data_IF_998134387010
#
_entry.id   IF_998134387010
#
_cell.length_a   1.000
_cell.length_b   1.000
_cell.length_c   1.000
_cell.angle_alpha   90.00
_cell.angle_beta   90.00
_cell.angle_gamma   90.00
#
_symmetry.space_group_name_H-M   'P 1'
#
loop_
_entity.id
_entity.type
_entity.pdbx_description
1 polymer ?
#
# COMPACT_ATOMS: atom_id res chain seq x y z
N UNK A 1 -4.22 -0.27 -7.90
CA UNK A 1 -4.19 -1.43 -6.08
C UNK A 1 -2.60 -1.34 -6.04
N UNK A 2 -2.08 -2.45 -7.32
CA UNK A 2 -0.38 -2.45 -6.45
C UNK A 2 0.44 -1.24 -6.17
N UNK A 3 0.02 -0.35 -6.93
CA UNK A 3 1.17 1.19 -6.80
C UNK A 3 0.91 1.58 -5.38
N UNK A 4 0.04 1.28 -4.99
CA UNK A 4 -0.49 2.07 -3.98
C UNK A 4 0.02 0.80 -2.28
N UNK A 5 0.20 -0.47 -3.08
CA UNK A 5 0.44 -1.14 -1.98
C UNK A 5 2.03 -0.72 -1.85
N UNK A 6 3.06 -0.75 -2.75
CA UNK A 6 4.21 -0.62 -2.83
C UNK A 6 5.17 0.63 -2.80
N UNK A 7 3.87 1.41 -2.22
CA UNK A 7 4.08 2.95 -1.79
C UNK A 7 4.17 2.42 -0.38
N UNK A 8 2.91 1.96 0.44
CA UNK A 8 2.73 1.69 1.93
C UNK A 8 3.73 0.74 2.41
N UNK A 9 4.54 -0.24 1.62
CA UNK A 9 5.61 -0.91 1.68
C UNK A 9 7.21 0.01 1.98
N UNK A 10 7.08 1.00 1.23
CA UNK A 10 8.53 1.96 1.36
C UNK A 10 8.37 2.61 2.64
N UNK A 11 6.46 3.10 3.27
CA UNK A 11 6.41 3.88 4.31
C UNK A 11 6.71 3.24 5.22
N UNK A 12 6.43 1.97 5.10
CA UNK A 12 6.33 0.63 6.15
C UNK A 12 7.78 0.90 6.72
N UNK A 13 8.63 0.70 5.78
CA UNK A 13 10.09 0.60 5.73
C UNK A 13 10.76 1.37 6.53
N UNK A 14 10.42 2.72 6.44
CA UNK A 14 10.86 3.83 7.44
C UNK A 14 10.77 3.94 8.72
N UNK A 15 9.43 2.88 9.40
CA UNK A 15 8.79 3.10 10.80
C UNK A 15 9.37 2.41 11.60
N UNK A 16 9.74 2.15 12.78
CA UNK A 16 10.90 2.32 13.80
C UNK A 16 10.00 0.62 14.44
N UNK A 17 8.70 0.49 14.76
CA UNK A 17 8.07 -0.52 15.07
C UNK A 17 7.78 -2.12 14.60
N UNK A 18 8.36 -3.29 15.23
CA UNK A 18 7.95 -4.49 15.71
C UNK A 18 6.82 -4.86 14.52
N UNK A 19 5.78 -4.40 14.52
CA UNK A 19 4.31 -4.98 13.96
C UNK A 19 4.42 -4.87 12.29
N UNK A 20 5.14 -3.34 12.21
CA UNK A 20 5.29 -3.22 10.46
C UNK A 20 6.13 -4.30 10.00
N UNK A 21 7.30 -4.86 10.48
CA UNK A 21 7.31 -6.15 9.53
C UNK A 21 6.21 -6.91 8.67
N UNK A 22 5.57 -7.61 9.99
CA UNK A 22 3.93 -8.34 9.77
C UNK A 22 3.60 -7.63 8.18
N UNK A 23 3.47 -7.15 8.94
CA UNK A 23 2.21 -5.95 7.99
C UNK A 23 2.65 -6.08 6.22
N UNK A 24 3.89 -5.13 6.39
CA UNK A 24 4.47 -5.21 5.15
C UNK A 24 5.05 -6.69 4.38
N UNK A 25 5.25 -7.61 5.21
CA UNK A 25 4.82 -8.87 4.60
C UNK A 25 3.62 -9.40 4.22
N UNK A 26 2.62 -9.23 4.80
CA UNK A 26 1.53 -9.23 4.48
C UNK A 26 0.83 -8.74 2.94
N UNK A 27 1.44 -7.27 2.42
CA UNK A 27 1.41 -6.41 2.13
C UNK A 27 1.60 -7.07 0.71
N UNK A 28 3.38 -7.69 0.60
CA UNK A 28 4.06 -8.04 -0.52
C UNK A 28 2.80 -9.67 -0.91
N UNK A 29 2.65 -10.46 0.17
CA UNK A 29 1.02 -11.25 -0.27
C UNK A 29 0.52 -10.55 -0.92
N UNK A 30 -0.65 -9.77 -1.11
CA UNK A 30 -1.43 -9.34 -0.79
C UNK A 30 -0.97 -8.74 -2.72
N UNK A 31 0.13 -7.92 -2.55
CA UNK A 31 0.85 -7.66 -4.55
C UNK A 31 0.85 -9.06 -5.13
N UNK A 32 1.40 -9.83 -4.76
CA UNK A 32 1.58 -11.34 -5.38
C UNK A 32 0.01 -11.84 -5.58
N UNK A 33 -0.87 -11.67 -4.88
CA UNK A 33 -2.09 -12.06 -5.25
C UNK A 33 -2.98 -10.93 -6.52
N UNK A 34 -2.76 -10.09 -6.31
CA UNK A 34 -3.34 -9.05 -7.12
C UNK A 34 -2.14 -9.10 -8.58
N UNK A 35 -1.05 -9.77 -8.71
CA UNK A 35 -0.15 -9.89 -9.88
C UNK A 35 -1.03 -11.26 -10.40
N UNK A 36 -0.86 -12.00 -10.12
CA UNK A 36 -1.77 -13.76 -9.92
C UNK A 36 -2.86 -12.99 -11.28
N UNK A 37 -3.68 -12.55 -9.84
CA UNK A 37 -5.11 -11.95 -10.98
C UNK A 37 -5.05 -11.52 -12.03
N UNK A 38 -4.15 -10.19 -12.07
CA UNK A 38 -3.92 -9.48 -13.77
C UNK A 38 -3.27 -10.30 -14.71
N UNK A 39 -2.17 -11.58 -14.23
CA UNK A 39 -1.66 -12.10 -15.09
C UNK A 39 -3.16 -13.24 -16.02
N UNK A 40 -4.17 -13.95 -14.92
CA UNK A 40 -4.94 -14.56 -15.25
C UNK A 40 -6.01 -14.06 -16.38
N UNK A 41 -5.84 -12.49 -16.24
CA UNK A 41 -6.89 -11.27 -16.93
C UNK A 41 -6.38 -10.87 -18.12
N UNK A 42 -5.10 -11.09 -18.00
CA UNK A 42 -4.45 -11.40 -19.29
C UNK A 42 -3.87 -9.93 -19.39
N UNK A 43 -3.75 -8.82 -18.22
CA UNK A 43 -3.61 -7.99 -18.21
C UNK A 43 -1.82 -7.78 -18.17
N UNK A 44 -1.56 -6.47 -19.18
CA UNK A 44 -0.32 -5.47 -19.00
C UNK A 44 0.21 -5.03 -17.90
N UNK A 45 1.41 -5.40 -17.19
CA UNK A 45 1.96 -5.27 -15.65
C UNK A 45 2.64 -3.92 -15.57
N UNK A 46 2.07 -2.78 -15.52
CA UNK A 46 2.76 -1.32 -15.48
C UNK A 46 4.09 -1.41 -14.45
N UNK A 47 5.24 -1.16 -14.52
CA UNK A 47 6.28 -1.17 -13.44
C UNK A 47 5.77 -0.03 -12.05
N UNK A 48 5.24 -0.94 -11.00
CA UNK A 48 5.56 -0.02 -10.07
C UNK A 48 6.84 1.41 -9.57
N UNK A 49 6.38 2.08 -9.63
CA UNK A 49 7.66 3.35 -9.44
C UNK A 49 7.67 3.46 -8.16
N UNK A 50 8.83 3.11 -7.65
CA UNK A 50 9.06 3.44 -6.58
C UNK A 50 9.04 5.10 -6.03
N UNK A 51 8.74 5.98 -5.15
CA UNK A 51 8.70 6.98 -4.52
C UNK A 51 10.47 7.16 -4.83
N UNK A 52 10.46 8.57 -5.55
CA UNK A 52 12.23 8.90 -5.53
C UNK A 52 12.65 9.55 -4.08
N UNK A 53 11.55 10.10 -3.54
CA UNK A 53 11.79 10.51 -1.99
C UNK A 53 10.08 10.13 -1.35
N UNK A 54 10.29 10.35 -0.03
CA UNK A 54 9.51 10.75 0.55
C UNK A 54 8.76 12.20 1.58
N UNK A 55 9.77 13.32 0.66
CA UNK A 55 9.57 14.40 0.89
C UNK A 55 8.26 15.06 1.07
N UNK A 56 7.63 15.41 1.39
CA UNK A 56 6.08 15.80 1.55
C UNK A 56 4.98 14.54 2.18
N UNK A 57 5.85 13.28 2.47
CA UNK A 57 4.90 12.70 3.39
C UNK A 57 5.05 12.97 4.98
N UNK A 58 6.01 14.26 5.13
CA UNK A 58 5.69 14.83 6.32
C UNK A 58 4.87 15.71 6.70
N UNK A 59 5.06 16.51 5.90
CA UNK A 59 3.83 17.77 5.56
C UNK A 59 2.07 17.11 5.62
N UNK A 60 2.34 16.16 4.71
CA UNK A 60 0.41 15.36 5.19
C UNK A 60 0.60 14.30 6.21
N UNK A 61 1.51 13.78 7.16
CA UNK A 61 1.48 12.96 8.20
C UNK A 61 1.32 14.46 9.43
N UNK A 62 2.41 15.06 9.81
CA UNK A 62 2.53 16.20 10.19
C UNK A 62 1.21 17.11 11.33
N UNK A 63 0.18 17.13 10.16
CA UNK A 63 -0.95 18.04 10.23
C UNK A 63 -1.90 17.06 11.53
N UNK A 64 -1.60 15.97 11.99
CA UNK A 64 -2.01 15.29 13.15
C UNK A 64 -1.66 15.18 14.54
N UNK A 65 -2.63 15.02 15.15
CA UNK A 65 -2.52 15.04 16.99
C UNK A 65 -1.72 13.62 17.00
N UNK A 66 -1.91 12.86 16.04
CA UNK A 66 -1.76 11.43 16.36
C UNK A 66 0.27 11.27 15.43
N UNK A 67 0.74 9.90 16.43
CA UNK A 67 1.83 10.11 15.71
C UNK A 67 2.03 9.47 14.14
N UNK A 68 3.12 9.48 13.50
CA UNK A 68 3.24 9.18 12.03
C UNK A 68 2.97 7.56 11.86
N UNK A 69 2.82 6.61 12.44
CA UNK A 69 2.65 5.27 12.12
C UNK A 69 1.17 5.62 12.78
N UNK A 70 0.58 5.98 13.26
CA UNK A 70 -0.86 5.78 13.83
C UNK A 70 -1.76 6.12 12.30
N UNK A 71 -1.27 7.48 12.14
CA UNK A 71 -1.88 8.18 10.57
C UNK A 71 -1.41 7.48 9.28
N UNK A 72 -0.39 6.54 9.47
CA UNK A 72 -0.22 5.97 8.14
C UNK A 72 -0.82 4.65 8.04
N UNK A 73 -0.71 4.13 9.86
CA UNK A 73 -1.58 2.55 9.85
C UNK A 73 -3.26 2.84 9.55
N UNK A 74 -3.83 3.50 9.67
CA UNK A 74 -5.28 4.27 9.61
C UNK A 74 -5.12 4.64 8.08
N UNK A 75 -4.38 5.00 7.19
CA UNK A 75 -4.58 5.35 5.67
C UNK A 75 -4.88 3.77 5.13
N UNK A 76 -3.70 3.10 5.17
CA UNK A 76 -3.48 1.80 5.03
C UNK A 76 -4.58 0.66 5.07
N UNK A 77 -5.33 1.01 6.13
CA UNK A 77 -6.28 0.28 6.47
C UNK A 77 -7.97 0.87 5.51
N UNK A 78 -7.60 2.39 5.47
CA UNK A 78 -8.58 2.75 4.71
C UNK A 78 -8.05 2.10 3.20
N UNK A 79 -7.26 1.98 2.24
CA UNK A 79 -7.13 2.01 1.44
C UNK A 79 -7.13 0.17 1.07
N UNK A 80 -6.67 -0.76 2.31
CA UNK A 80 -7.36 -1.77 1.91
C UNK A 80 -8.92 -2.65 2.12
N UNK A 81 -9.57 -1.92 2.41
CA UNK A 81 -11.42 -1.88 2.65
C UNK A 81 -11.52 -1.38 1.11
N UNK A 82 -11.00 -0.30 0.90
CA UNK A 82 -11.92 0.21 -0.26
C UNK A 82 -11.25 -0.53 -1.75
N UNK A 83 -10.44 -1.57 -1.46
CA UNK A 83 -9.68 -2.40 -2.54
C UNK A 83 -9.94 -3.42 -1.92
N UNK A 84 -11.42 -4.10 -1.24
CA UNK A 84 -11.77 -4.70 -1.03
C UNK A 84 -12.84 -5.11 -1.28
N UNK A 85 -13.94 -3.88 -1.63
CA UNK A 85 -15.38 -2.97 -1.71
C UNK A 85 -14.91 -3.42 -3.48
N UNK A 86 -13.70 -3.14 -4.29
CA UNK A 86 -13.44 -2.92 -5.10
C UNK A 86 -13.32 -3.95 -6.64
N UNK A 87 -12.44 -5.26 -5.42
CA UNK A 87 -12.84 -6.54 -5.56
C UNK A 87 -13.74 -7.11 -5.51
N UNK A 88 -15.08 -7.00 -5.44
CA UNK A 88 -15.94 -7.74 -5.18
C UNK A 88 -16.40 -7.24 -6.91
N UNK A 89 -16.22 -6.17 -7.24
CA UNK A 89 -16.72 -5.89 -8.96
C UNK A 89 -15.95 -6.28 -10.01
N UNK A 90 -14.91 -6.70 -9.94
CA UNK A 90 -14.00 -7.17 -10.43
C UNK A 90 -13.26 -6.17 -11.67
N UNK A 91 -12.13 -5.45 -10.51
CA UNK A 91 -12.18 -3.88 -11.49
C UNK A 91 -11.19 -4.82 -12.47
N UNK A 92 -10.77 -3.62 -13.51
CA UNK A 92 -10.34 -3.87 -14.76
C UNK A 92 -8.70 -3.82 -14.13
N UNK A 93 -7.78 -3.61 -15.36
CA UNK A 93 -6.10 -3.16 -15.10
C UNK A 93 -5.77 -1.41 -15.65
#
# INVERSE_FOLDING_TARGET
MDQTLAIYQQILTSLPSGNVLQISNDLENLRDLLHLLASSNSCPFPRTRSLKTLEGLDDALEASLYSTEVVVLSRLQGSLQDMLQQLDFSPGC
#
